data_IF_225361118919
#
_entry.id   IF_225361118919
#
_cell.length_a   1.000
_cell.length_b   1.000
_cell.length_c   1.000
_cell.angle_alpha   90.00
_cell.angle_beta   90.00
_cell.angle_gamma   90.00
#
_symmetry.space_group_name_H-M   'P 1'
#
loop_
_entity.id
_entity.type
_entity.pdbx_description
1 polymer ?
#
# COMPACT_ATOMS: atom_id res chain seq x y z
N UNK A 1 -30.78 45.30 -11.06
CA UNK A 1 -31.42 44.00 -10.44
C UNK A 1 -29.77 43.66 -10.97
N UNK A 2 -29.35 43.10 -9.87
CA UNK A 2 -28.15 42.32 -9.68
C UNK A 2 -28.53 41.17 -9.60
N UNK A 3 -28.20 40.06 -10.77
CA UNK A 3 -28.10 38.63 -10.42
C UNK A 3 -27.72 38.07 -9.66
N UNK A 4 -28.62 37.32 -8.95
CA UNK A 4 -27.89 36.23 -7.80
C UNK A 4 -26.82 35.15 -7.92
N UNK A 5 -25.69 35.46 -7.75
CA UNK A 5 -24.81 34.60 -7.86
C UNK A 5 -25.01 33.30 -6.94
N UNK A 6 -25.78 32.49 -7.38
CA UNK A 6 -25.88 31.27 -6.96
C UNK A 6 -24.67 30.59 -6.28
N UNK A 7 -24.41 30.74 -4.76
CA UNK A 7 -23.59 29.88 -4.02
C UNK A 7 -24.00 28.38 -4.46
N UNK A 8 -22.81 28.27 -5.47
CA UNK A 8 -22.49 26.52 -5.12
C UNK A 8 -22.19 26.11 -3.78
N UNK A 9 -23.23 25.44 -3.74
CA UNK A 9 -23.20 24.14 -2.89
C UNK A 9 -22.30 23.16 -2.61
N UNK A 10 -21.57 23.33 -1.47
CA UNK A 10 -20.47 22.29 -1.28
C UNK A 10 -20.99 20.98 -1.52
N UNK A 11 -20.53 20.59 -2.88
CA UNK A 11 -21.15 19.06 -3.16
C UNK A 11 -20.79 18.28 -2.19
N UNK A 12 -21.85 17.87 -1.92
CA UNK A 12 -21.72 16.61 -1.18
C UNK A 12 -21.33 15.71 -2.23
N UNK A 13 -20.23 14.99 -1.00
CA UNK A 13 -19.40 13.91 -1.84
C UNK A 13 -20.60 12.54 -1.96
N UNK A 14 -20.19 12.45 -3.39
CA UNK A 14 -20.96 11.19 -3.97
C UNK A 14 -19.99 9.84 -3.58
N UNK A 15 -21.23 8.99 -3.26
CA UNK A 15 -20.70 7.70 -2.69
C UNK A 15 -20.11 6.70 -3.59
N UNK A 16 -20.02 7.45 -5.00
CA UNK A 16 -19.36 6.38 -5.95
C UNK A 16 -18.32 6.55 -5.83
N UNK A 17 -17.44 7.82 -6.51
CA UNK A 17 -16.27 8.44 -6.04
C UNK A 17 -15.67 7.43 -4.92
N UNK A 18 -16.31 6.96 -3.79
CA UNK A 18 -15.39 6.06 -2.58
C UNK A 18 -15.31 5.10 -2.64
N UNK A 19 -16.78 4.41 -3.58
CA UNK A 19 -16.79 3.37 -4.09
C UNK A 19 -15.47 3.01 -5.41
N UNK A 20 -15.05 3.66 -6.37
CA UNK A 20 -14.54 3.82 -7.56
C UNK A 20 -13.02 3.84 -7.20
N UNK A 21 -12.78 4.43 -5.97
CA UNK A 21 -11.20 4.68 -5.55
C UNK A 21 -10.92 3.35 -4.81
N UNK A 22 -11.97 2.66 -4.03
CA UNK A 22 -11.89 1.75 -2.70
C UNK A 22 -11.94 0.43 -4.07
N UNK A 23 -12.51 0.11 -4.96
CA UNK A 23 -12.42 -0.61 -6.01
C UNK A 23 -11.29 -1.01 -6.57
N UNK A 24 -10.19 -0.33 -6.60
CA UNK A 24 -9.34 -0.71 -7.17
C UNK A 24 -7.85 -0.83 -5.77
N UNK A 25 -8.11 -1.34 -5.17
CA UNK A 25 -7.08 -1.80 -3.97
C UNK A 25 -6.21 -2.93 -4.44
N UNK A 26 -5.47 -3.18 -3.43
CA UNK A 26 -4.58 -4.09 -2.92
C UNK A 26 -4.47 -4.23 -1.42
N UNK A 27 -3.89 -5.44 -0.82
CA UNK A 27 -4.10 -5.57 0.37
C UNK A 27 -2.67 -7.07 0.78
N UNK A 28 -2.27 -6.70 2.02
CA UNK A 28 -1.57 -7.78 2.40
C UNK A 28 -2.10 -9.15 2.49
N UNK A 29 -1.26 -10.32 2.61
CA UNK A 29 -1.40 -11.20 3.87
C UNK A 29 -0.33 -12.08 4.06
N UNK A 30 -0.27 -12.35 5.30
CA UNK A 30 1.03 -13.32 5.66
C UNK A 30 1.32 -14.96 5.53
N UNK A 31 2.02 -15.60 5.29
CA UNK A 31 2.33 -17.08 5.09
C UNK A 31 1.34 -17.48 6.62
N UNK A 32 1.58 -16.84 7.98
CA UNK A 32 1.04 -16.95 9.23
C UNK A 32 -0.93 -17.25 8.78
N UNK A 33 -0.96 -16.27 8.54
CA UNK A 33 -2.87 -15.36 8.14
C UNK A 33 -3.08 -16.48 7.39
N UNK A 34 -2.34 -16.75 6.25
CA UNK A 34 -3.09 -17.57 5.01
C UNK A 34 -2.94 -19.09 5.30
N UNK A 35 -2.50 -19.79 6.79
CA UNK A 35 -3.11 -20.79 7.50
C UNK A 35 -4.04 -20.92 8.21
N UNK A 36 -4.90 -20.11 8.38
CA UNK A 36 -6.50 -19.22 9.24
C UNK A 36 -7.63 -18.81 8.10
N UNK A 37 -7.16 -18.43 6.38
CA UNK A 37 -7.86 -18.44 5.71
C UNK A 37 -8.01 -19.57 4.83
N UNK A 38 -9.27 -20.19 4.95
CA UNK A 38 -10.10 -21.50 4.21
C UNK A 38 -9.81 -20.69 2.68
N UNK A 39 -10.32 -20.27 2.16
CA UNK A 39 -10.30 -19.82 0.73
C UNK A 39 -10.28 -18.23 0.72
N UNK A 40 -9.63 -17.85 0.10
CA UNK A 40 -9.26 -16.21 -0.64
C UNK A 40 -10.48 -15.74 -1.21
N UNK A 41 -11.01 -16.42 -2.27
CA UNK A 41 -11.79 -16.29 -3.33
C UNK A 41 -13.50 -15.85 -2.54
N UNK A 42 -13.48 -16.61 -1.26
CA UNK A 42 -14.66 -15.77 -0.23
C UNK A 42 -13.99 -14.55 0.60
N UNK A 43 -13.00 -13.89 0.58
CA UNK A 43 -12.69 -13.21 1.12
C UNK A 43 -12.17 -11.25 0.34
N UNK A 44 -12.17 -11.60 -0.84
CA UNK A 44 -11.56 -10.57 -2.19
C UNK A 44 -12.36 -10.99 -3.65
N UNK A 45 -12.19 -10.35 -4.62
CA UNK A 45 -12.69 -10.85 -5.94
C UNK A 45 -11.58 -11.16 -6.65
N UNK A 46 -11.78 -11.79 -7.36
CA UNK A 46 -10.76 -12.31 -8.44
C UNK A 46 -9.78 -11.37 -8.99
N UNK A 47 -8.84 -11.59 -9.36
CA UNK A 47 -7.53 -10.58 -9.52
C UNK A 47 -7.25 -9.87 -8.80
N UNK A 48 -7.55 -9.63 -7.27
CA UNK A 48 -7.19 -8.80 -6.68
C UNK A 48 -6.21 -9.26 -6.11
N UNK A 49 -5.13 -7.62 -6.15
CA UNK A 49 -3.60 -8.17 -5.85
C UNK A 49 -3.42 -8.30 -4.14
N UNK A 50 -2.68 -9.73 -4.00
CA UNK A 50 -2.69 -9.96 -2.40
C UNK A 50 -0.85 -9.80 -2.25
N UNK A 51 -0.08 -8.72 -1.46
CA UNK A 51 0.84 -8.86 -1.16
C UNK A 51 1.40 -9.71 -0.20
N UNK A 52 1.95 -10.50 -0.62
CA UNK A 52 3.01 -10.97 0.49
C UNK A 52 3.41 -10.46 1.38
N UNK A 53 4.48 -9.85 2.20
CA UNK A 53 5.12 -9.70 2.71
C UNK A 53 6.43 -10.35 3.45
N UNK A 54 7.52 -9.82 3.09
CA UNK A 54 8.37 -10.29 4.20
C UNK A 54 8.80 -10.55 5.59
N UNK A 55 8.39 -11.85 6.25
CA UNK A 55 8.02 -11.97 8.00
C UNK A 55 9.64 -12.57 8.13
N UNK A 56 10.13 -12.11 9.18
CA UNK A 56 11.15 -12.97 9.50
C UNK A 56 10.73 -13.88 10.31
N UNK A 57 11.67 -15.40 9.76
CA UNK A 57 11.34 -16.07 10.40
C UNK A 57 10.64 -17.53 9.32
N UNK A 58 9.88 -16.59 7.96
CA UNK A 58 9.62 -17.05 7.10
C UNK A 58 10.39 -17.70 5.91
N UNK A 59 10.46 -18.92 5.92
CA UNK A 59 11.30 -19.61 4.41
C UNK A 59 10.66 -19.28 3.03
N UNK A 60 11.54 -19.09 2.45
CA UNK A 60 11.27 -18.51 1.05
C UNK A 60 10.46 -19.83 0.39
N UNK A 61 10.87 -21.14 0.44
CA UNK A 61 9.10 -22.16 0.04
C UNK A 61 8.20 -21.32 0.47
N UNK A 62 7.86 -21.25 1.81
CA UNK A 62 6.19 -20.95 2.31
C UNK A 62 5.67 -20.09 1.85
N UNK A 63 6.55 -18.90 0.93
CA UNK A 63 6.43 -17.88 0.07
C UNK A 63 5.74 -17.93 -0.97
N UNK A 64 6.70 -18.94 -1.90
CA UNK A 64 5.91 -19.37 -2.92
C UNK A 64 5.11 -20.23 -3.05
N UNK A 65 5.18 -21.45 -2.02
CA UNK A 65 3.39 -22.07 -1.71
C UNK A 65 2.20 -21.24 -1.58
N UNK A 66 2.59 -20.16 -0.82
CA UNK A 66 1.36 -19.16 -0.41
C UNK A 66 1.17 -18.17 -2.61
N UNK A 67 2.05 -17.80 -2.87
CA UNK A 67 1.93 -16.95 -3.76
C UNK A 67 1.52 -18.21 -5.00
N UNK A 68 1.72 -19.50 -5.23
CA UNK A 68 1.21 -20.46 -5.71
C UNK A 68 -0.19 -20.56 -5.46
N UNK A 69 -0.64 -20.88 -4.44
CA UNK A 69 -1.89 -21.02 -3.58
C UNK A 69 -2.63 -19.91 -4.39
N UNK A 70 -2.70 -18.50 -3.73
CA UNK A 70 -3.53 -17.70 -4.16
C UNK A 70 -3.54 -17.69 -5.99
N UNK A 71 -2.51 -17.58 -6.88
CA UNK A 71 -2.72 -17.69 -8.20
C UNK A 71 -3.77 -18.66 -8.10
N UNK A 72 -3.60 -19.92 -8.26
CA UNK A 72 -4.91 -20.64 -8.21
C UNK A 72 -5.64 -20.56 -7.73
N UNK A 73 -6.14 -19.78 -6.60
CA UNK A 73 -7.37 -18.95 -6.11
C UNK A 73 -8.16 -17.71 -6.90
N UNK A 74 -7.38 -17.62 -8.15
CA UNK A 74 -7.67 -16.50 -8.97
C UNK A 74 -7.14 -14.94 -8.40
N UNK A 75 -6.23 -15.28 -7.26
CA UNK A 75 -5.81 -13.37 -7.07
C UNK A 75 -4.76 -13.86 -7.97
N UNK A 76 -3.90 -12.17 -7.71
CA UNK A 76 -2.72 -12.13 -8.33
C UNK A 76 -1.85 -11.52 -7.16
N UNK A 77 -0.67 -12.86 -6.87
CA UNK A 77 0.29 -12.81 -5.69
C UNK A 77 1.66 -11.63 -6.29
N UNK A 78 1.43 -10.74 -4.65
CA UNK A 78 2.78 -9.40 -5.15
C UNK A 78 3.76 -9.96 -4.00
N UNK A 79 4.89 -10.62 -4.36
CA UNK A 79 5.78 -11.31 -3.19
C UNK A 79 6.60 -9.79 -2.98
N UNK A 80 6.74 -9.64 -1.51
CA UNK A 80 7.78 -8.74 -1.40
C UNK A 80 9.47 -9.08 -1.79
N UNK A 81 10.33 -8.46 -2.14
CA UNK A 81 11.29 -8.66 -2.46
C UNK A 81 12.36 -7.50 -1.50
N UNK A 82 12.91 -7.75 -0.45
CA UNK A 82 13.32 -7.39 0.46
C UNK A 82 15.16 -7.23 0.16
N UNK A 83 15.47 -5.90 -0.20
CA UNK A 83 17.27 -6.04 -0.40
C UNK A 83 17.82 -5.95 0.68
N UNK A 84 18.00 -5.57 1.51
CA UNK A 84 18.39 -5.82 3.04
C UNK A 84 18.46 -7.26 3.32
N UNK A 85 17.35 -8.01 3.06
CA UNK A 85 17.41 -9.32 3.59
C UNK A 85 18.03 -10.69 2.43
N UNK A 86 18.24 -10.29 1.50
CA UNK A 86 18.55 -11.43 0.59
C UNK A 86 19.87 -11.41 0.32
N UNK A 87 20.89 -12.76 0.94
CA UNK A 87 21.89 -13.07 1.27
C UNK A 87 23.05 -12.93 -0.12
N UNK A 88 22.63 -13.34 -1.35
CA UNK A 88 23.41 -12.96 -2.36
C UNK A 88 22.89 -12.71 -3.38
N UNK A 89 22.87 -12.37 -4.69
CA UNK A 89 22.29 -12.13 -6.15
C UNK A 89 22.14 -13.81 -6.56
N UNK A 90 22.78 -14.75 -6.45
CA UNK A 90 22.38 -16.15 -6.69
C UNK A 90 21.14 -16.55 -5.87
N UNK A 91 20.90 -16.21 -3.95
CA UNK A 91 19.49 -16.40 -3.81
C UNK A 91 17.95 -15.60 -4.22
N UNK A 92 18.54 -14.49 -4.80
CA UNK A 92 17.74 -13.76 -5.59
C UNK A 92 17.26 -14.06 -6.71
N UNK A 93 18.31 -14.63 -7.56
CA UNK A 93 17.89 -14.87 -8.96
C UNK A 93 16.95 -16.37 -8.86
N UNK A 94 17.31 -17.20 -7.56
CA UNK A 94 16.63 -18.54 -7.40
C UNK A 94 15.31 -18.50 -7.03
N UNK A 95 15.06 -17.34 -6.33
CA UNK A 95 13.92 -16.72 -5.45
C UNK A 95 12.48 -16.33 -6.89
N UNK A 96 13.06 -15.55 -7.69
CA UNK A 96 12.62 -14.62 -8.61
C UNK A 96 11.81 -15.68 -9.82
N UNK A 97 13.20 -16.78 -10.36
CA UNK A 97 13.10 -18.24 -10.67
C UNK A 97 11.33 -18.93 -10.40
N UNK A 98 11.81 -19.22 -8.88
CA UNK A 98 11.09 -20.02 -8.09
C UNK A 98 9.13 -19.51 -8.03
N UNK A 99 9.21 -18.27 -8.15
CA UNK A 99 8.39 -16.96 -8.14
C UNK A 99 7.40 -17.02 -9.77
N UNK A 100 8.40 -17.24 -10.30
CA UNK A 100 7.60 -16.91 -11.71
C UNK A 100 7.38 -18.64 -12.27
N UNK A 101 8.44 -19.43 -11.83
CA UNK A 101 8.14 -20.76 -12.81
C UNK A 101 6.85 -21.69 -11.60
N UNK A 102 6.89 -21.95 -10.88
CA UNK A 102 5.93 -21.89 -9.51
C UNK A 102 5.00 -21.68 -9.29
N UNK A 103 4.90 -20.61 -9.01
CA UNK A 103 3.56 -19.40 -8.62
C UNK A 103 3.11 -18.31 -10.15
N UNK A 104 3.93 -18.11 -10.51
CA UNK A 104 3.28 -18.03 -12.36
C UNK A 104 3.20 -16.57 -12.03
N UNK A 105 4.23 -15.62 -10.74
CA UNK A 105 4.37 -14.84 -10.47
C UNK A 105 4.73 -13.65 -11.53
N UNK A 106 3.89 -12.44 -12.06
CA UNK A 106 4.17 -11.36 -12.62
C UNK A 106 4.45 -10.42 -12.09
N UNK A 107 4.32 -9.50 -10.54
CA UNK A 107 4.56 -8.63 -10.29
C UNK A 107 5.09 -8.69 -8.79
N UNK A 108 6.03 -7.82 -8.35
CA UNK A 108 7.28 -8.13 -7.34
C UNK A 108 6.89 -6.23 -6.93
N UNK A 109 6.79 -6.30 -5.18
CA UNK A 109 7.17 -5.52 -4.54
C UNK A 109 9.06 -5.63 -4.17
N UNK A 110 9.30 -4.65 -5.00
CA UNK A 110 11.01 -4.34 -4.58
C UNK A 110 11.32 -3.17 -3.52
N UNK A 111 11.63 -3.66 -1.96
CA UNK A 111 11.95 -2.42 -1.18
C UNK A 111 13.20 -2.82 -0.46
N UNK A 112 13.52 -1.65 0.15
CA UNK A 112 14.97 -1.78 1.03
C UNK A 112 15.10 -2.87 1.93
N UNK A 113 13.87 -2.29 2.55
CA UNK A 113 13.88 -3.18 4.24
C UNK A 113 14.57 -2.40 5.14
N UNK A 114 14.17 -3.14 6.65
CA UNK A 114 14.10 -2.39 8.05
C UNK A 114 15.53 -2.58 8.24
N UNK A 115 15.96 -3.28 8.46
CA UNK A 115 17.24 -3.84 9.26
C UNK A 115 18.65 -3.11 8.52
N UNK A 116 19.24 -2.10 9.56
CA UNK A 116 20.25 -1.22 9.59
C UNK A 116 21.99 -2.35 8.69
N UNK A 117 21.83 -3.34 8.76
CA UNK A 117 22.98 -3.93 8.24
C UNK A 117 22.53 -5.05 7.35
N UNK A 118 22.84 -4.82 6.03
CA UNK A 118 22.13 -6.01 5.01
C UNK A 118 22.51 -7.08 5.00
N UNK A 119 21.71 -8.59 5.28
CA UNK A 119 22.41 -9.55 5.18
C UNK A 119 23.66 -9.67 3.85
N UNK A 120 22.88 -9.36 3.06
CA UNK A 120 23.87 -9.72 1.78
C UNK A 120 24.73 -8.53 1.26
N UNK A 121 24.83 -8.30 -0.44
CA UNK A 121 25.66 -7.67 -0.48
C UNK A 121 24.35 -5.96 -1.22
N UNK A 122 23.29 -6.77 -0.97
CA UNK A 122 21.80 -5.39 -1.31
C UNK A 122 21.88 -4.82 -0.26
N UNK A 123 21.45 -3.15 -0.47
CA UNK A 123 21.33 -2.24 0.27
C UNK A 123 20.14 -1.43 0.50
N UNK A 124 20.19 -0.93 -1.37
CA UNK A 124 18.69 -0.48 -1.72
C UNK A 124 17.77 -1.44 -2.78
N UNK A 125 16.74 -1.20 -2.85
CA UNK A 125 16.08 -0.84 -3.95
C UNK A 125 16.21 -1.37 -4.96
N UNK A 126 16.79 -0.23 -5.08
CA UNK A 126 17.39 0.22 -6.97
C UNK A 126 18.77 -0.58 -7.57
N UNK A 127 19.61 -1.08 -6.28
CA UNK A 127 20.17 -2.05 -6.92
C UNK A 127 19.72 -3.42 -7.52
N UNK A 128 18.72 -3.99 -6.70
CA UNK A 128 18.00 -5.30 -7.60
C UNK A 128 17.83 -4.26 -8.66
N UNK A 129 17.08 -3.56 -8.68
CA UNK A 129 16.36 -2.68 -10.32
C UNK A 129 17.61 -2.51 -11.51
N UNK A 130 18.10 -1.97 -11.14
CA UNK A 130 19.26 -1.68 -12.06
C UNK A 130 20.27 -2.98 -12.56
N UNK A 131 20.33 -4.09 -11.73
CA UNK A 131 20.88 -5.48 -12.09
C UNK A 131 20.59 -6.19 -13.06
N UNK A 132 19.09 -5.86 -13.86
CA UNK A 132 18.26 -6.99 -14.48
C UNK A 132 17.72 -8.16 -13.88
N UNK A 133 17.87 -7.99 -12.74
CA UNK A 133 16.98 -9.38 -12.59
C UNK A 133 15.74 -9.35 -12.75
N UNK A 134 15.11 -8.63 -12.54
CA UNK A 134 13.24 -8.05 -13.13
C UNK A 134 13.37 -8.62 -14.23
N UNK A 135 13.92 -7.75 -15.69
CA UNK A 135 13.76 -8.32 -16.67
C UNK A 135 14.10 -9.91 -17.30
N UNK A 136 15.17 -9.86 -16.24
CA UNK A 136 15.72 -11.96 -16.67
C UNK A 136 14.77 -12.29 -16.37
N UNK A 137 13.81 -12.51 -15.49
CA UNK A 137 12.59 -13.42 -14.82
C UNK A 137 11.55 -12.87 -15.58
N UNK A 138 11.10 -12.41 -16.53
CA UNK A 138 10.09 -11.79 -17.13
C UNK A 138 9.06 -11.30 -16.47
N UNK A 139 9.27 -10.26 -15.45
CA UNK A 139 8.63 -9.95 -14.49
C UNK A 139 8.31 -8.53 -15.19
N UNK A 140 6.68 -8.45 -15.72
CA UNK A 140 6.45 -6.96 -16.16
C UNK A 140 6.04 -5.95 -15.83
N UNK A 141 5.89 -6.18 -14.14
CA UNK A 141 4.91 -4.95 -13.04
C UNK A 141 5.89 -5.23 -11.97
N UNK A 142 6.34 -3.66 -11.39
CA UNK A 142 7.36 -3.79 -9.84
C UNK A 142 6.21 -2.55 -9.09
N UNK A 143 6.29 -2.77 -8.06
CA UNK A 143 6.09 -2.23 -7.18
C UNK A 143 7.20 -1.61 -6.61
N UNK A 144 7.48 -0.20 -5.81
CA UNK A 144 8.37 0.45 -5.28
C UNK A 144 7.69 1.33 -4.08
N UNK A 145 8.52 1.44 -2.90
CA UNK A 145 8.47 2.32 -2.00
C UNK A 145 8.40 3.76 -2.17
N UNK A 146 7.07 4.30 -1.81
CA UNK A 146 6.69 5.54 -1.30
C UNK A 146 6.97 6.41 0.39
N UNK A 147 7.43 7.42 0.40
CA UNK A 147 7.24 7.79 1.68
C UNK A 147 6.54 8.94 1.99
N UNK A 148 5.30 9.33 1.93
CA UNK A 148 4.23 10.47 2.26
C UNK A 148 4.79 10.80 3.58
N UNK A 149 5.79 10.56 4.78
CA UNK A 149 5.86 11.17 5.87
C UNK A 149 7.41 10.89 6.16
N UNK A 150 8.24 10.98 5.01
CA UNK A 150 9.29 10.61 4.65
C UNK A 150 9.72 9.14 5.52
N UNK A 151 11.43 8.84 6.33
CA UNK A 151 11.51 8.12 6.47
C UNK A 151 12.38 8.80 7.58
N UNK A 152 12.70 7.44 8.72
CA UNK A 152 13.58 7.77 9.93
C UNK A 152 14.58 7.95 9.60
N UNK A 153 15.53 6.67 8.69
CA UNK A 153 17.18 6.92 8.55
C UNK A 153 17.66 7.03 7.30
N UNK A 154 16.17 7.68 6.60
CA UNK A 154 17.10 8.13 5.20
C UNK A 154 16.31 9.57 5.02
N UNK A 155 17.20 10.51 4.92
CA UNK A 155 16.85 11.99 4.48
C UNK A 155 16.08 12.06 2.74
N UNK A 156 15.28 13.26 3.14
CA UNK A 156 14.27 13.27 1.74
C UNK A 156 15.17 13.97 0.64
N UNK A 157 16.13 14.46 0.40
CA UNK A 157 17.12 14.34 -0.55
C UNK A 157 17.42 12.88 -1.53
N UNK A 158 18.05 12.00 -0.29
CA UNK A 158 17.95 10.51 -0.94
C UNK A 158 16.89 9.76 -1.27
N UNK A 159 15.92 10.48 -0.36
CA UNK A 159 14.39 9.56 -0.98
C UNK A 159 13.80 10.15 -2.74
N UNK A 160 14.01 11.57 -2.95
CA UNK A 160 13.77 12.51 -3.61
C UNK A 160 14.61 11.63 -4.87
N UNK A 161 16.23 11.59 -4.71
CA UNK A 161 17.18 11.04 -5.56
C UNK A 161 16.41 9.70 -5.94
N UNK A 162 16.46 8.99 -5.26
CA UNK A 162 15.65 7.16 -5.53
C UNK A 162 14.54 7.49 -6.27
N UNK A 163 13.52 8.55 -6.09
CA UNK A 163 12.33 8.41 -6.97
C UNK A 163 12.57 8.95 -8.44
N UNK A 164 13.38 9.85 -8.58
CA UNK A 164 14.15 9.77 -9.87
C UNK A 164 14.57 8.60 -10.26
N UNK A 165 15.58 8.29 -9.62
CA UNK A 165 16.19 6.90 -10.39
C UNK A 165 15.19 5.96 -10.64
N UNK A 166 13.86 5.50 -10.06
CA UNK A 166 12.65 4.60 -10.14
C UNK A 166 12.21 5.19 -11.38
N UNK A 167 11.98 6.26 -11.74
CA UNK A 167 11.15 6.84 -12.72
C UNK A 167 12.53 6.79 -14.17
N UNK A 168 13.48 6.89 -13.64
CA UNK A 168 14.57 6.55 -15.30
C UNK A 168 14.65 4.88 -15.56
N UNK A 169 14.48 4.77 -14.28
CA UNK A 169 14.42 2.99 -15.24
C UNK A 169 13.63 2.32 -15.34
N UNK A 170 11.68 2.71 -15.15
CA UNK A 170 10.66 2.58 -15.85
C UNK A 170 10.64 3.11 -17.28
N UNK A 171 11.36 3.90 -17.31
CA UNK A 171 11.83 4.62 -19.07
C UNK A 171 12.61 3.94 -19.55
N UNK A 172 13.80 3.39 -18.98
CA UNK A 172 14.69 2.67 -19.61
C UNK A 172 14.09 1.29 -20.18
N UNK A 173 13.91 0.67 -19.21
CA UNK A 173 13.09 -0.65 -19.15
C UNK A 173 11.82 -0.97 -20.10
N UNK A 174 11.43 -0.42 -20.29
CA UNK A 174 9.84 -0.16 -19.90
C UNK A 174 8.86 -1.46 -19.37
N UNK A 175 9.39 -1.47 -18.17
CA UNK A 175 8.67 -2.21 -16.99
C UNK A 175 7.75 -1.48 -16.83
N UNK A 176 6.30 -2.14 -16.21
CA UNK A 176 5.20 -1.06 -15.81
C UNK A 176 5.60 -1.15 -14.29
N UNK A 177 6.16 0.39 -13.99
CA UNK A 177 6.87 0.72 -12.55
C UNK A 177 5.63 1.48 -11.49
N UNK A 178 4.98 1.21 -10.68
CA UNK A 178 4.18 1.87 -9.84
C UNK A 178 4.95 2.16 -8.28
N UNK A 179 3.99 3.39 -7.96
CA UNK A 179 4.62 3.55 -6.15
C UNK A 179 3.87 2.99 -5.23
N UNK A 180 3.98 1.83 -3.97
CA UNK A 180 3.44 1.61 -3.06
C UNK A 180 3.62 2.69 -2.12
N UNK A 181 2.78 3.57 -1.27
CA UNK A 181 3.14 4.36 -0.28
C UNK A 181 3.31 3.39 1.16
N UNK A 182 4.20 3.88 2.16
CA UNK A 182 3.76 3.64 3.44
C UNK A 182 2.53 4.20 3.95
N UNK A 183 2.19 3.16 4.56
CA UNK A 183 0.67 3.77 5.28
C UNK A 183 1.08 5.08 6.04
N UNK A 184 -0.66 5.75 6.25
CA UNK A 184 -0.68 7.16 6.48
C UNK A 184 -1.81 7.28 7.53
N UNK A 185 -2.35 8.16 8.29
CA UNK A 185 -3.45 8.39 9.08
C UNK A 185 -4.29 9.13 8.34
N UNK A 186 -3.74 9.90 7.35
CA UNK A 186 -4.11 11.46 7.14
C UNK A 186 -4.04 11.35 5.86
N UNK A 187 -5.00 11.86 5.33
CA UNK A 187 -4.78 12.65 3.66
C UNK A 187 -3.75 13.57 3.13
N UNK A 188 -3.65 14.17 4.20
CA UNK A 188 -2.58 15.68 4.07
C UNK A 188 -1.04 15.57 3.44
N UNK A 189 -0.30 14.41 4.34
CA UNK A 189 0.79 14.05 3.95
C UNK A 189 1.11 13.42 2.76
N UNK A 190 0.07 12.22 1.97
CA UNK A 190 -0.33 11.81 0.62
C UNK A 190 -0.39 12.76 -0.41
N UNK A 191 -1.54 14.12 0.16
CA UNK A 191 -1.33 15.24 -0.82
C UNK A 191 -0.11 15.71 -1.21
N UNK A 192 0.59 16.42 0.31
CA UNK A 192 1.73 16.87 0.11
C UNK A 192 2.85 16.53 -0.48
N UNK A 193 2.89 15.38 -0.25
CA UNK A 193 4.20 14.26 -0.95
C UNK A 193 4.25 14.39 -2.33
N UNK A 194 2.50 13.95 -3.21
CA UNK A 194 2.54 13.78 -4.49
C UNK A 194 2.72 15.31 -4.97
N UNK A 195 2.28 16.40 -4.34
CA UNK A 195 2.41 17.82 -4.92
C UNK A 195 4.09 18.23 -5.48
N UNK A 196 4.38 17.92 -3.82
CA UNK A 196 5.90 18.00 -3.77
C UNK A 196 6.83 17.23 -5.18
N UNK A 197 6.35 15.91 -5.22
CA UNK A 197 7.27 15.46 -6.10
C UNK A 197 6.81 15.36 -7.55
N UNK A 198 5.79 16.39 -7.40
CA UNK A 198 5.37 16.26 -9.20
C UNK A 198 5.90 16.56 -10.25
N UNK A 199 7.24 17.45 -10.07
CA UNK A 199 8.08 17.54 -11.28
C UNK A 199 8.88 16.68 -11.80
N UNK A 200 9.08 15.76 -10.64
CA UNK A 200 10.13 14.39 -10.57
C UNK A 200 9.54 13.22 -11.01
N UNK A 201 7.97 13.07 -10.52
CA UNK A 201 7.45 11.91 -10.06
C UNK A 201 6.59 11.64 -11.97
N UNK A 202 6.56 10.45 -12.11
CA UNK A 202 5.55 10.51 -13.70
C UNK A 202 4.97 8.87 -13.08
N UNK A 203 5.16 8.34 -12.18
CA UNK A 203 4.67 6.98 -11.47
C UNK A 203 3.34 7.18 -11.21
N UNK A 204 2.76 6.40 -11.75
CA UNK A 204 1.32 5.88 -10.85
C UNK A 204 1.82 5.67 -9.28
N UNK A 205 0.66 5.97 -8.33
CA UNK A 205 1.10 5.22 -7.32
C UNK A 205 -0.37 4.50 -6.35
N UNK A 206 -0.26 4.02 -5.28
CA UNK A 206 -1.52 3.62 -4.78
C UNK A 206 -0.93 4.07 -3.18
N UNK A 207 -2.34 5.04 -2.57
CA UNK A 207 -2.08 4.92 -1.23
C UNK A 207 -1.71 3.78 -0.08
N UNK A 208 -1.03 4.01 0.97
CA UNK A 208 -1.21 3.44 2.02
C UNK A 208 -2.10 3.52 3.05
N UNK A 209 -3.11 2.77 3.24
CA UNK A 209 -4.09 2.46 4.08
C UNK A 209 -3.63 1.58 5.18
N UNK A 210 -4.30 1.61 6.36
CA UNK A 210 -4.08 0.85 7.62
C UNK A 210 -5.65 0.16 7.90
N UNK A 211 -5.42 -1.16 8.03
CA UNK A 211 -6.79 -2.08 8.12
C UNK A 211 -7.18 -1.79 9.31
N UNK A 212 -8.72 -2.45 9.47
CA UNK A 212 -9.45 -1.97 10.50
C UNK A 212 -8.34 -3.07 11.70
N UNK A 213 -7.94 -2.13 12.97
CA UNK A 213 -7.17 -2.29 13.77
C UNK A 213 -7.32 -1.54 14.96
N UNK A 214 -7.17 -2.41 16.11
CA UNK A 214 -7.16 -1.47 17.32
C UNK A 214 -6.17 -0.78 17.08
N UNK A 215 -6.24 0.96 17.71
CA UNK A 215 -5.53 1.95 18.09
C UNK A 215 -3.93 1.86 18.40
N UNK A 216 -3.83 0.86 19.69
CA UNK A 216 -3.14 -0.33 20.04
C UNK A 216 -1.97 -0.38 19.34
N UNK A 217 -2.93 -1.43 18.20
CA UNK A 217 -1.89 -1.90 17.09
C UNK A 217 -1.55 -1.48 16.41
N UNK A 218 -2.20 -0.20 15.57
CA UNK A 218 -1.69 0.73 14.82
C UNK A 218 -0.65 1.70 15.38
N UNK A 219 -0.63 2.02 16.66
CA UNK A 219 0.33 2.70 17.25
C UNK A 219 1.69 1.62 17.21
N UNK A 220 1.57 0.69 17.62
CA UNK A 220 2.69 -0.61 17.27
C UNK A 220 3.33 -0.79 16.26
N UNK A 221 2.77 -0.64 15.14
CA UNK A 221 3.00 -0.81 13.73
C UNK A 221 3.81 0.32 13.24
N UNK A 222 3.04 1.49 13.53
CA UNK A 222 3.28 2.67 13.00
C UNK A 222 5.11 2.91 13.63
N UNK A 223 5.45 2.48 15.33
CA UNK A 223 6.57 2.92 15.98
C UNK A 223 7.28 2.05 14.88
N UNK A 224 7.06 0.49 14.79
CA UNK A 224 8.32 -0.40 13.53
C UNK A 224 8.16 0.07 13.04
N UNK A 225 7.23 0.44 11.63
CA UNK A 225 7.40 1.06 10.45
C UNK A 225 8.21 2.38 10.30
N UNK A 226 8.49 3.37 11.40
CA UNK A 226 8.50 4.78 11.17
C UNK A 226 7.73 5.65 10.55
N UNK A 227 5.65 5.34 10.63
CA UNK A 227 5.47 6.18 10.51
C UNK A 227 4.93 6.92 11.26
N UNK A 228 5.57 8.35 11.77
CA UNK A 228 5.40 9.33 12.55
C UNK A 228 4.51 10.27 12.83
N UNK A 229 4.48 10.98 12.33
CA UNK A 229 3.66 12.73 12.13
C UNK A 229 2.11 12.37 12.11
N UNK A 230 1.47 11.80 11.32
CA UNK A 230 0.19 11.59 11.02
C UNK A 230 -0.32 10.46 12.31
N UNK A 231 0.30 9.97 13.14
CA UNK A 231 0.31 8.97 14.20
C UNK A 231 0.35 9.76 15.01
N UNK A 232 1.05 11.07 15.70
CA UNK A 232 1.04 11.84 16.88
C UNK A 232 -0.10 12.83 16.86
N UNK A 233 -0.85 13.09 15.42
CA UNK A 233 -1.90 13.81 15.51
C UNK A 233 -3.47 13.06 16.08
N UNK A 234 -3.62 11.96 15.71
CA UNK A 234 -4.30 10.60 15.94
C UNK A 234 -4.05 10.65 17.98
N UNK A 235 -3.03 10.16 18.09
CA UNK A 235 -2.43 10.08 19.81
C UNK A 235 -2.68 11.00 20.26
N UNK A 236 -2.69 12.21 19.74
CA UNK A 236 -3.29 13.45 20.61
C UNK A 236 -4.88 13.32 21.22
N UNK A 237 -5.52 12.43 20.34
CA UNK A 237 -6.86 12.66 20.11
C UNK A 237 -7.50 11.53 21.05
N UNK A 238 -6.84 10.72 21.40
CA UNK A 238 -6.69 9.36 22.14
C UNK A 238 -6.47 9.67 24.00
N UNK A 239 -7.19 10.34 24.46
CA UNK A 239 -7.56 10.92 25.83
C UNK A 239 -8.33 9.93 26.66
N UNK A 240 -8.93 8.79 26.44
CA UNK A 240 -9.41 7.55 26.63
C UNK A 240 -8.99 6.24 26.77
N UNK A 241 -8.82 5.67 27.53
CA UNK A 241 -8.33 3.73 27.81
C UNK A 241 -8.70 2.98 26.55
N UNK A 242 -10.28 3.42 26.97
CA UNK A 242 -11.65 2.68 26.09
C UNK A 242 -11.08 2.75 24.35
N UNK A 243 -10.44 3.50 23.74
CA UNK A 243 -10.35 4.30 22.42
C UNK A 243 -9.28 3.54 22.00
N UNK A 244 -8.11 3.23 22.94
CA UNK A 244 -7.10 2.44 22.59
C UNK A 244 -7.30 0.86 22.15
N UNK A 245 -8.70 0.22 22.50
CA UNK A 245 -9.15 -1.07 22.05
C UNK A 245 -10.34 -1.09 21.11
N UNK A 246 -10.74 -0.23 20.87
CA UNK A 246 -11.70 0.27 19.68
C UNK A 246 -10.92 0.20 18.36
N UNK A 247 -11.67 -0.64 17.30
CA UNK A 247 -11.52 -1.10 16.15
C UNK A 247 -11.54 0.56 15.27
N UNK A 248 -10.75 0.63 14.57
CA UNK A 248 -10.40 2.22 14.15
C UNK A 248 -10.89 2.04 12.67
N UNK A 249 -11.44 2.38 11.74
CA UNK A 249 -11.03 2.48 10.63
C UNK A 249 -10.71 3.32 9.59
N UNK A 250 -10.31 3.34 8.46
CA UNK A 250 -9.54 4.77 7.72
C UNK A 250 -10.67 5.22 6.86
N UNK A 251 -12.02 5.46 7.21
CA UNK A 251 -12.63 6.56 6.01
C UNK A 251 -12.53 8.13 6.18
N UNK A 252 -12.12 8.73 7.08
CA UNK A 252 -12.37 9.92 7.42
C UNK A 252 -10.46 9.76 6.16
N UNK A 253 -9.68 9.34 5.66
CA UNK A 253 -8.68 9.28 5.13
C UNK A 253 -9.15 8.63 3.67
N UNK A 254 -10.00 7.68 3.60
CA UNK A 254 -10.48 7.26 2.05
C UNK A 254 -11.43 8.45 1.52
N UNK A 255 -11.87 9.11 2.60
CA UNK A 255 -13.04 10.08 1.81
C UNK A 255 -11.93 11.31 1.35
N UNK A 256 -11.38 11.60 2.33
CA UNK A 256 -9.99 12.66 1.94
C UNK A 256 -9.32 12.71 0.51
N UNK A 257 -9.09 11.50 0.54
CA UNK A 257 -7.97 11.00 -1.14
C UNK A 257 -9.49 10.79 -1.88
N UNK A 258 -10.55 10.45 -1.72
CA UNK A 258 -11.32 10.33 -2.54
C UNK A 258 -11.61 11.85 -3.46
N UNK A 259 -12.23 12.54 -2.50
CA UNK A 259 -12.22 14.27 -2.33
C UNK A 259 -11.12 14.73 -3.29
N UNK A 260 -9.39 14.87 -2.74
CA UNK A 260 -8.28 15.11 -3.73
C UNK A 260 -8.17 14.35 -5.14
N UNK A 261 -8.88 13.07 -5.26
CA UNK A 261 -8.49 12.77 -6.75
C UNK A 261 -9.58 13.17 -7.20
N UNK A 262 -10.95 13.21 -7.37
CA UNK A 262 -12.01 14.02 -7.90
C UNK A 262 -11.94 15.55 -8.33
N UNK A 263 -11.18 16.47 -7.52
CA UNK A 263 -10.37 17.88 -7.67
C UNK A 263 -9.09 17.73 -8.30
N UNK A 264 -8.43 16.79 -8.68
CA UNK A 264 -7.14 16.97 -9.39
C UNK A 264 -7.29 15.79 -10.31
N UNK A 265 -7.89 15.72 -11.56
CA UNK A 265 -8.24 14.81 -12.51
C UNK A 265 -6.60 14.30 -12.79
N UNK A 266 -5.61 15.12 -12.90
CA UNK A 266 -4.34 14.90 -13.39
C UNK A 266 -3.13 14.38 -12.13
N UNK A 267 -3.94 13.59 -11.29
CA UNK A 267 -3.57 13.05 -9.81
C UNK A 267 -2.91 11.78 -10.44
N UNK A 268 -2.17 11.20 -9.99
CA UNK A 268 -1.05 10.03 -10.54
C UNK A 268 -1.67 8.72 -8.85
N UNK A 269 -2.66 8.98 -7.77
CA UNK A 269 -3.45 8.65 -7.01
C UNK A 269 -4.15 7.14 -7.56
N UNK A 270 -3.54 6.22 -8.45
CA UNK A 270 -4.12 5.23 -9.14
C UNK A 270 -4.97 4.59 -8.42
N UNK A 271 -5.12 4.07 -6.75
CA UNK A 271 -5.75 3.23 -6.27
C UNK A 271 -4.95 3.00 -4.49
N UNK A 272 -5.83 2.13 -3.99
CA UNK A 272 -5.44 2.34 -2.68
C UNK A 272 -4.30 0.82 -2.19
N UNK A 273 -3.62 0.58 -1.38
CA UNK A 273 -2.65 -0.26 -0.62
C UNK A 273 -3.41 -0.41 0.60
N UNK A 274 -3.71 -1.49 1.38
CA UNK A 274 -4.28 -1.70 2.27
C UNK A 274 -3.12 -2.96 3.46
N UNK A 275 -2.78 -2.58 4.59
CA UNK A 275 -2.02 -3.28 5.26
C UNK A 275 -2.75 -3.72 6.61
N UNK A 276 -3.07 -5.02 6.59
CA UNK A 276 -4.41 -5.50 7.26
C UNK A 276 -3.67 -5.21 8.68
N UNK A 277 -2.39 -5.32 9.37
CA UNK A 277 -2.23 -5.91 10.60
C UNK A 277 -2.45 -6.90 11.48
N UNK A 278 -2.75 -7.92 10.42
CA UNK A 278 -3.61 -9.48 11.14
C UNK A 278 -4.79 -8.96 11.32
N UNK A 279 -5.56 -8.49 10.53
CA UNK A 279 -6.87 -7.99 10.53
C UNK A 279 -7.55 -7.88 9.04
N UNK A 280 -7.08 -9.10 8.32
CA UNK A 280 -7.19 -9.15 6.72
C UNK A 280 -8.71 -9.04 6.40
N UNK A 281 -9.80 -10.27 7.28
CA UNK A 281 -10.74 -11.01 6.70
C UNK A 281 -11.79 -9.46 7.43
N UNK A 282 -11.29 -8.56 8.40
CA UNK A 282 -12.59 -7.80 8.72
C UNK A 282 -12.20 -6.91 7.63
N UNK A 283 -10.66 -6.40 7.52
CA UNK A 283 -10.45 -5.44 6.67
C UNK A 283 -11.52 -5.41 4.73
N UNK A 284 -11.34 -6.74 4.64
CA UNK A 284 -11.89 -7.37 3.49
C UNK A 284 -13.44 -6.99 3.38
N UNK A 285 -14.09 -7.39 4.64
CA UNK A 285 -15.71 -7.41 4.80
C UNK A 285 -16.13 -5.95 4.80
N UNK A 286 -15.15 -5.06 5.49
CA UNK A 286 -15.30 -3.31 5.18
C UNK A 286 -15.17 -3.47 3.56
N UNK A 287 -14.04 -3.34 3.47
CA UNK A 287 -14.20 -2.96 2.09
C UNK A 287 -15.58 -3.60 0.93
N UNK A 288 -16.26 -4.36 1.45
CA UNK A 288 -16.90 -5.42 0.40
C UNK A 288 -18.28 -4.37 0.82
N UNK A 289 -18.46 -4.04 1.69
CA UNK A 289 -19.68 -3.11 2.15
C UNK A 289 -19.58 -1.79 1.42
N UNK A 290 -18.58 -1.14 1.30
CA UNK A 290 -18.34 0.01 0.59
C UNK A 290 -18.27 -0.04 -0.68
N UNK A 291 -17.74 -0.99 -1.21
CA UNK A 291 -18.20 -1.75 -2.65
C UNK A 291 -19.85 -1.42 -3.50
N UNK A 292 -20.45 -2.00 -2.03
CA UNK A 292 -21.89 -2.29 -2.10
C UNK A 292 -22.75 -0.76 -2.20
N UNK A 293 -21.73 -0.09 -1.73
CA UNK A 293 -22.71 1.82 -0.97
C UNK A 293 -23.22 1.23 0.73
N UNK A 294 -22.81 -0.05 1.37
CA UNK A 294 -23.70 0.08 2.61
C UNK A 294 -23.26 0.96 3.98
N UNK A 295 -22.84 1.80 3.11
CA UNK A 295 -22.42 3.22 4.68
C UNK A 295 -23.01 4.70 4.42
N UNK A 296 -23.33 5.13 5.35
CA UNK A 296 -23.80 6.39 5.56
C UNK A 296 -22.41 7.80 6.24
N UNK A 297 -22.77 8.61 5.33
CA UNK A 297 -21.71 9.86 6.27
C UNK A 297 -22.09 10.32 7.61
N UNK A 298 -21.12 10.76 7.91
CA UNK A 298 -21.24 11.14 9.74
C UNK A 298 -21.42 12.62 9.19
N UNK A 299 -22.04 13.22 9.95
CA UNK A 299 -22.75 14.62 9.18
C UNK A 299 -21.65 15.33 10.44
N UNK A 300 -20.62 15.20 10.88
CA UNK A 300 -19.30 15.67 11.64
C UNK A 300 -18.09 14.89 11.41
N UNK A 301 -17.33 15.74 10.77
CA UNK A 301 -15.94 15.09 10.61
C UNK A 301 -15.18 14.46 9.41
N UNK A 302 -16.50 14.43 7.90
CA UNK A 302 -15.75 13.76 6.55
C UNK A 302 -15.10 12.49 6.39
N UNK A 303 -16.40 11.60 7.49
CA UNK A 303 -15.97 10.06 7.33
C UNK A 303 -17.48 9.57 7.35
N UNK A 304 -17.53 8.14 7.32
CA UNK A 304 -18.59 7.48 7.56
C UNK A 304 -18.61 6.02 7.70
N UNK A 305 -19.91 5.84 8.73
CA UNK A 305 -20.33 4.61 9.11
C UNK A 305 -20.56 3.65 8.13
N UNK A 306 -20.16 2.35 8.32
CA UNK A 306 -20.70 0.95 7.78
C UNK A 306 -21.81 0.52 8.22
N UNK A 307 -22.76 0.18 7.63
CA UNK A 307 -23.87 -0.59 8.25
C UNK A 307 -23.56 -2.27 8.69
#
# INVERSE_FOLDING_TARGET
MPESQSLLSSDAMDKQQIRDLAANYSIETTVREAGRIERYADLVRPGTELYIPHVPGTAPHETVALAARLRKEGMEPVPHIVARRIESATALDEWLARFVGEAGVRQVLVVAGDIAQPIGEFESALQILERGFIEKHGISKVGVAGHPEGHKDVSDPVLREALVRKNEYAIKTGVDVYIVTQFVFLPAPVISWETSNGPINRLPFRAGLPGLATLKTLLKYALDCGAGPSLQAISRHATNLTKLVTVSAPDELLVGLANYRQQNPQTRLHGLHFFPFGGLKRTTEWLAKIARGDFEFTGKGGGFDVA
#
